data_IF_497501089432
#
_entry.id   IF_497501089432
#
_cell.length_a   1.000
_cell.length_b   1.000
_cell.length_c   1.000
_cell.angle_alpha   90.00
_cell.angle_beta   90.00
_cell.angle_gamma   90.00
#
_symmetry.space_group_name_H-M   'P 1'
#
loop_
_entity.id
_entity.type
_entity.pdbx_description
1 polymer ?
#
# COMPACT_ATOMS: atom_id res chain seq x y z
N UNK A 1 12.75 -14.94 -22.76
CA UNK A 1 12.12 -14.98 -21.28
C UNK A 1 12.22 -13.55 -20.45
N UNK A 2 13.24 -13.42 -20.19
CA UNK A 2 13.85 -12.40 -19.44
C UNK A 2 12.84 -10.71 -19.52
N UNK A 3 11.71 -10.82 -20.59
CA UNK A 3 11.28 -9.82 -21.12
C UNK A 3 9.89 -9.16 -20.04
N UNK A 4 9.52 -10.44 -19.79
CA UNK A 4 8.14 -10.56 -18.57
C UNK A 4 8.79 -10.23 -17.33
N UNK A 5 9.49 -11.19 -16.67
CA UNK A 5 10.14 -11.12 -15.55
C UNK A 5 10.78 -9.91 -15.32
N UNK A 6 11.15 -9.08 -15.82
CA UNK A 6 11.67 -7.58 -15.80
C UNK A 6 10.60 -6.92 -15.18
N UNK A 7 9.36 -7.24 -15.93
CA UNK A 7 8.25 -5.97 -15.96
C UNK A 7 7.50 -6.72 -14.69
N UNK A 8 7.37 -8.13 -14.47
CA UNK A 8 6.99 -8.51 -13.31
C UNK A 8 7.28 -8.14 -12.46
N UNK A 9 9.01 -8.04 -12.16
CA UNK A 9 9.75 -7.49 -10.88
C UNK A 9 9.63 -5.89 -11.14
N UNK A 10 9.21 -4.84 -11.89
CA UNK A 10 9.52 -3.60 -11.58
C UNK A 10 7.71 -3.45 -11.07
N UNK A 11 6.36 -4.01 -11.49
CA UNK A 11 5.12 -3.75 -11.01
C UNK A 11 5.39 -4.44 -9.60
N UNK A 12 6.02 -5.33 -9.07
CA UNK A 12 5.98 -5.81 -7.48
C UNK A 12 6.97 -4.49 -6.91
N UNK A 13 7.81 -3.92 -7.10
CA UNK A 13 8.61 -3.08 -6.83
C UNK A 13 7.65 -1.55 -6.77
N UNK A 14 7.31 -1.24 -7.76
CA UNK A 14 6.49 0.07 -7.33
C UNK A 14 5.45 0.10 -6.30
N UNK A 15 4.85 -1.21 -6.68
CA UNK A 15 2.99 -1.75 -5.72
C UNK A 15 4.23 -1.40 -4.23
N UNK A 16 4.87 -1.93 -4.09
CA UNK A 16 5.94 -1.87 -2.70
C UNK A 16 6.14 -0.59 -2.02
N UNK A 17 6.87 0.29 -2.82
CA UNK A 17 6.79 2.15 -2.69
C UNK A 17 5.55 2.57 -2.62
N UNK A 18 4.52 2.15 -2.90
CA UNK A 18 3.04 3.02 -3.18
C UNK A 18 2.40 2.63 -1.55
N UNK A 19 2.38 1.24 -1.46
CA UNK A 19 2.44 0.77 0.17
C UNK A 19 3.05 1.52 0.82
N UNK A 20 4.34 1.73 0.99
CA UNK A 20 4.81 1.86 2.06
C UNK A 20 4.98 3.34 2.01
N UNK A 21 4.82 4.33 0.62
CA UNK A 21 4.33 5.58 0.77
C UNK A 21 2.90 6.00 1.55
N UNK A 22 1.92 5.09 1.38
CA UNK A 22 0.58 5.04 1.88
C UNK A 22 0.69 4.22 3.50
N UNK A 23 1.37 3.64 4.05
CA UNK A 23 1.32 3.34 5.17
C UNK A 23 1.76 4.42 6.48
N UNK A 24 3.44 4.86 5.49
CA UNK A 24 4.13 5.78 6.84
C UNK A 24 2.91 7.30 7.01
N UNK A 25 2.16 7.29 5.77
CA UNK A 25 1.46 9.09 5.66
C UNK A 25 0.15 8.27 6.93
N UNK A 26 -0.56 7.32 6.48
CA UNK A 26 -1.28 6.97 7.37
C UNK A 26 -0.90 6.64 9.05
N UNK A 27 0.53 6.46 9.08
CA UNK A 27 1.07 6.77 10.57
C UNK A 27 0.64 7.76 11.30
N UNK A 28 1.29 8.96 10.60
CA UNK A 28 1.05 10.20 11.10
C UNK A 28 -0.37 10.80 10.97
N UNK A 29 -0.82 10.50 9.77
CA UNK A 29 -2.73 10.71 10.06
C UNK A 29 -3.39 9.98 10.11
N UNK A 30 -3.66 9.01 11.20
CA UNK A 30 -4.82 8.15 11.39
C UNK A 30 -6.08 8.77 11.38
N UNK A 31 -7.18 7.85 10.49
CA UNK A 31 -8.36 8.17 10.17
C UNK A 31 -9.13 8.68 11.61
N UNK A 32 -9.16 9.45 11.96
CA UNK A 32 -9.98 10.21 13.15
C UNK A 32 -11.46 11.04 12.61
N UNK A 33 -12.54 10.30 13.68
CA UNK A 33 -13.83 10.57 13.31
C UNK A 33 -14.20 12.13 13.56
N UNK A 34 -13.00 12.70 13.71
CA UNK A 34 -12.95 14.21 13.93
C UNK A 34 -12.76 14.68 12.27
N UNK A 35 -12.08 14.05 11.32
CA UNK A 35 -11.57 14.55 10.33
C UNK A 35 -12.79 14.53 9.49
N UNK A 36 -14.21 13.80 9.74
CA UNK A 36 -15.23 13.62 8.83
C UNK A 36 -16.43 14.71 8.57
N UNK A 37 -15.86 14.98 10.39
CA UNK A 37 -17.13 16.12 10.65
C UNK A 37 -16.73 18.08 10.32
N UNK A 38 -15.38 17.83 10.18
CA UNK A 38 -14.59 19.49 10.12
C UNK A 38 -14.44 19.41 8.77
N UNK A 39 -15.48 20.38 8.02
CA UNK A 39 -15.35 21.44 6.74
C UNK A 39 -14.14 21.64 6.76
N UNK A 40 -13.18 22.07 7.56
CA UNK A 40 -12.45 23.07 7.13
C UNK A 40 -11.13 21.91 7.15
N UNK A 41 -11.15 20.41 7.23
CA UNK A 41 -10.16 19.90 7.06
C UNK A 41 -10.46 18.89 5.44
N UNK A 42 -11.30 19.01 4.83
CA UNK A 42 -11.74 18.18 3.73
C UNK A 42 -10.15 17.94 3.00
N UNK A 43 -9.73 18.62 2.35
CA UNK A 43 -8.70 18.79 1.83
C UNK A 43 -7.44 17.45 2.56
N UNK A 44 -7.39 17.52 3.76
CA UNK A 44 -6.64 16.44 4.51
C UNK A 44 -7.40 14.86 4.95
N UNK A 45 -8.79 14.77 4.67
CA UNK A 45 -9.84 13.94 4.54
C UNK A 45 -9.62 12.95 3.46
N UNK A 46 -9.24 14.17 2.00
CA UNK A 46 -9.21 13.28 0.98
C UNK A 46 -7.90 12.95 0.73
N UNK A 47 -6.94 13.28 1.02
CA UNK A 47 -5.40 12.86 0.95
C UNK A 47 -5.58 11.51 1.98
N UNK A 48 -6.51 11.06 3.58
CA UNK A 48 -6.30 10.36 4.12
C UNK A 48 -6.72 8.97 3.29
N UNK A 49 -8.40 9.31 2.90
CA UNK A 49 -9.21 8.39 1.88
C UNK A 49 -7.98 8.11 0.77
N UNK A 50 -7.59 8.53 0.28
CA UNK A 50 -6.62 7.91 -0.94
C UNK A 50 -5.47 7.25 -0.84
N UNK A 51 -4.71 7.74 0.87
CA UNK A 51 -3.87 6.88 1.25
C UNK A 51 -4.66 5.35 1.30
N UNK A 52 -5.69 5.19 2.18
CA UNK A 52 -6.12 3.96 2.84
C UNK A 52 -6.51 3.36 1.79
N UNK A 53 -7.28 4.13 0.16
CA UNK A 53 -7.14 3.31 -0.71
C UNK A 53 -5.95 2.75 -1.41
N UNK A 54 -4.98 3.66 -1.37
CA UNK A 54 -3.75 2.79 -1.87
C UNK A 54 -3.35 1.53 -1.08
N UNK A 55 -3.21 2.15 -0.07
CA UNK A 55 -2.91 0.90 0.94
C UNK A 55 -3.59 -1.17 0.35
N UNK A 56 -4.79 -0.47 0.67
CA UNK A 56 -6.26 -1.35 0.18
C UNK A 56 -6.13 -2.03 -1.38
N UNK A 57 -5.60 -1.57 -2.27
CA UNK A 57 -4.84 -1.68 -3.23
C UNK A 57 -4.18 -2.33 -3.79
N UNK A 58 -2.94 -1.67 -3.07
CA UNK A 58 -1.76 -2.57 -2.32
C UNK A 58 -2.23 -3.92 -1.85
N UNK A 59 -2.35 -3.89 -0.87
CA UNK A 59 -2.83 -5.40 -0.30
C UNK A 59 -3.54 -6.32 -0.89
N UNK A 60 -4.52 -5.53 -1.69
CA UNK A 60 -5.69 -6.32 -2.25
C UNK A 60 -4.52 -7.56 -3.87
N UNK A 61 -3.49 -6.31 -4.49
CA UNK A 61 -2.56 -7.15 -5.01
C UNK A 61 -1.77 -8.17 -4.70
N UNK A 62 -0.88 -7.91 -3.58
CA UNK A 62 -0.22 -8.69 -2.77
C UNK A 62 -0.78 -10.17 -2.70
N UNK A 63 -2.10 -10.14 -1.91
CA UNK A 63 -2.87 -11.09 -1.68
C UNK A 63 -3.15 -11.80 -2.79
N UNK A 64 -3.89 -10.93 -4.07
CA UNK A 64 -3.78 -12.00 -5.01
C UNK A 64 -3.08 -13.18 -5.58
N UNK A 65 -4.25 -13.75 -6.56
CA UNK A 65 -3.43 -15.14 -7.05
C UNK A 65 -2.10 -14.85 -8.52
N UNK A 66 -2.63 -13.33 -8.82
CA UNK A 66 -1.77 -12.62 -9.83
C UNK A 66 -0.21 -12.70 -8.94
N UNK A 67 -0.10 -12.44 -7.92
CA UNK A 67 1.27 -12.23 -7.16
C UNK A 67 1.87 -13.30 -6.99
N UNK A 68 0.44 -14.54 -6.43
CA UNK A 68 1.18 -15.87 -6.56
C UNK A 68 2.12 -16.31 -7.73
N UNK A 69 1.36 -16.00 -9.06
CA UNK A 69 1.32 -16.43 -10.44
C UNK A 69 2.92 -15.78 -10.97
N UNK A 70 2.96 -14.98 -10.42
CA UNK A 70 4.06 -13.81 -10.90
C UNK A 70 5.85 -13.83 -9.62
N UNK A 71 4.88 -14.92 -8.78
CA UNK A 71 6.76 -14.50 -7.71
C UNK A 71 6.18 -15.67 -6.82
N UNK A 72 6.82 -16.93 -6.15
CA UNK A 72 7.07 -17.73 -5.41
C UNK A 72 6.77 -17.09 -3.83
N UNK A 73 6.75 -15.79 -4.06
CA UNK A 73 6.78 -15.52 -2.28
C UNK A 73 5.48 -15.71 -1.68
N UNK A 74 5.06 -15.50 -0.58
CA UNK A 74 4.26 -14.97 0.34
C UNK A 74 3.64 -13.78 0.36
N UNK A 75 2.33 -12.97 -0.68
CA UNK A 75 2.37 -11.61 0.02
C UNK A 75 2.35 -10.68 1.20
N UNK A 76 2.06 -11.76 2.20
CA UNK A 76 1.23 -11.32 3.67
C UNK A 76 2.76 -11.29 4.21
N UNK A 77 3.91 -12.25 4.65
CA UNK A 77 4.65 -12.11 5.03
C UNK A 77 5.63 -10.63 4.26
N UNK A 78 5.70 -10.54 2.84
CA UNK A 78 6.51 -9.54 2.42
C UNK A 78 5.25 -8.27 3.24
N UNK A 79 4.33 -7.71 2.83
CA UNK A 79 3.25 -6.81 3.26
C UNK A 79 3.90 -6.48 4.91
N UNK A 80 3.86 -7.96 5.76
CA UNK A 80 4.16 -7.31 7.79
C UNK A 80 5.73 -6.98 7.30
N UNK A 81 6.11 -7.43 6.67
CA UNK A 81 7.76 -7.48 6.70
C UNK A 81 8.07 -5.77 6.50
N UNK A 82 7.64 -4.90 5.56
CA UNK A 82 7.39 -3.81 4.84
C UNK A 82 6.46 -2.86 6.03
N UNK A 83 5.77 -3.09 6.36
CA UNK A 83 5.07 -2.58 7.69
C UNK A 83 5.57 -2.66 8.64
N UNK A 84 6.59 -3.76 9.25
CA UNK A 84 7.45 -3.40 10.26
C UNK A 84 8.60 -2.65 10.21
N UNK A 85 9.42 -2.37 8.91
CA UNK A 85 10.05 -1.52 8.89
C UNK A 85 10.11 -0.02 8.33
N UNK A 86 8.87 0.16 8.16
CA UNK A 86 7.93 1.45 8.05
C UNK A 86 8.12 2.23 9.44
N UNK A 87 6.79 1.27 10.20
CA UNK A 87 5.79 1.84 11.21
C UNK A 87 6.59 1.35 12.56
N UNK A 88 7.32 0.42 12.23
CA UNK A 88 8.04 -0.14 13.82
C UNK A 88 8.77 1.19 14.42
#
# INVERSE_FOLDING_TARGET
>A
MESYERLASAIIIEAVKDYRKAIRFLKHHPHTPELDNDSQQNALRDKVIKNENERDAAERFFRSGWFEMLSSLDGEVLLKKVCEMEVG
#
